data_IF_850901826882
#
_entry.id   IF_850901826882
#
_cell.length_a   1.000
_cell.length_b   1.000
_cell.length_c   1.000
_cell.angle_alpha   90.00
_cell.angle_beta   90.00
_cell.angle_gamma   90.00
#
_symmetry.space_group_name_H-M   'P 1'
#
loop_
_entity.id
_entity.type
_entity.pdbx_description
1 polymer ?
#
# COMPACT_ATOMS: atom_id res chain seq x y z
N UNK A 1 -2.45 -27.00 14.00
CA UNK A 1 -3.22 -25.75 13.85
C UNK A 1 -3.20 -25.51 12.10
N UNK A 2 -4.83 -26.14 11.51
CA UNK A 2 -4.74 -25.78 10.38
C UNK A 2 -5.16 -24.34 9.95
N UNK A 3 -3.87 -23.67 9.66
CA UNK A 3 -4.60 -22.36 8.84
C UNK A 3 -5.45 -21.97 7.85
N UNK A 4 -6.86 -21.64 8.16
CA UNK A 4 -8.17 -21.79 7.69
C UNK A 4 -7.34 -20.97 6.06
N UNK A 5 -8.13 -21.19 5.00
CA UNK A 5 -7.29 -20.16 3.81
C UNK A 5 -8.47 -19.29 3.91
N UNK A 6 -8.21 -18.33 3.33
CA UNK A 6 -8.77 -17.15 2.99
C UNK A 6 -9.15 -17.26 2.19
N UNK A 7 -10.60 -16.53 2.13
CA UNK A 7 -11.60 -16.30 0.94
C UNK A 7 -11.36 -15.45 -0.32
N UNK A 8 -11.97 -15.55 -1.53
CA UNK A 8 -11.31 -14.28 -2.32
C UNK A 8 -11.92 -12.92 -1.81
N UNK A 9 -12.83 -12.84 -1.55
CA UNK A 9 -13.23 -11.71 -0.88
C UNK A 9 -12.28 -11.01 0.17
N UNK A 10 -12.46 -11.98 1.29
CA UNK A 10 -11.28 -11.93 2.41
C UNK A 10 -9.49 -11.21 1.52
N UNK A 11 -9.30 -11.77 0.55
CA UNK A 11 -7.88 -11.55 -0.02
C UNK A 11 -8.08 -9.82 -0.42
N UNK A 12 -9.10 -9.64 -1.27
CA UNK A 12 -9.40 -9.10 -2.08
C UNK A 12 -10.04 -7.14 -0.92
N UNK A 13 -10.24 -7.53 0.57
CA UNK A 13 -10.67 -6.64 1.12
C UNK A 13 -9.39 -6.54 2.62
N UNK A 14 -8.14 -7.43 2.12
CA UNK A 14 -6.93 -7.47 2.75
C UNK A 14 -6.09 -6.53 1.98
N UNK A 15 -6.01 -6.57 0.61
CA UNK A 15 -5.09 -5.70 -0.32
C UNK A 15 -6.08 -4.47 -0.50
N UNK A 16 -6.91 -3.97 -0.30
CA UNK A 16 -7.90 -2.83 -0.19
C UNK A 16 -6.98 -1.93 1.47
N UNK A 17 -7.25 -2.87 1.95
CA UNK A 17 -6.99 -2.55 3.57
C UNK A 17 -5.51 -1.79 3.66
N UNK A 18 -4.70 -2.38 3.19
CA UNK A 18 -2.99 -2.34 2.43
C UNK A 18 -2.95 -1.46 2.02
N UNK A 19 -3.63 -0.85 0.56
CA UNK A 19 -3.50 0.28 -0.04
C UNK A 19 -3.64 1.26 0.77
N UNK A 20 -5.35 1.33 1.31
CA UNK A 20 -5.44 2.39 2.34
C UNK A 20 -4.57 2.81 3.69
N UNK A 21 -3.68 1.56 4.56
CA UNK A 21 -2.86 1.93 5.28
C UNK A 21 -1.83 2.55 4.56
N UNK A 22 -1.50 2.30 3.30
CA UNK A 22 -0.26 2.92 2.05
C UNK A 22 0.04 4.50 2.14
N UNK A 23 -1.58 4.71 2.20
CA UNK A 23 -2.22 5.87 1.44
C UNK A 23 -1.85 6.93 2.89
N UNK A 24 -2.92 6.35 3.79
CA UNK A 24 -2.94 7.13 5.14
C UNK A 24 -1.36 7.48 5.56
N UNK A 25 -0.22 6.50 5.48
CA UNK A 25 0.99 6.97 5.93
C UNK A 25 1.69 7.72 5.11
N UNK A 26 1.86 7.89 3.89
CA UNK A 26 1.76 8.99 3.08
C UNK A 26 1.01 9.70 2.79
N UNK A 27 0.45 10.21 3.33
CA UNK A 27 -0.41 11.49 4.11
C UNK A 27 0.25 12.05 4.74
N UNK A 28 0.81 11.62 6.16
CA UNK A 28 1.38 11.47 6.89
C UNK A 28 2.66 12.33 6.52
N UNK A 29 3.83 11.68 5.42
CA UNK A 29 5.06 12.02 5.15
C UNK A 29 4.69 12.94 4.05
N UNK A 30 3.68 13.00 3.52
CA UNK A 30 3.55 14.49 2.64
C UNK A 30 3.45 15.76 3.05
N UNK A 31 2.66 15.46 3.90
CA UNK A 31 1.93 16.53 5.17
C UNK A 31 3.43 17.33 6.13
N UNK A 32 4.16 16.28 6.29
CA UNK A 32 5.26 16.85 6.99
C UNK A 32 6.12 17.11 6.32
N UNK A 33 6.70 17.16 5.01
CA UNK A 33 7.92 17.63 3.95
C UNK A 33 7.11 18.65 3.54
N UNK A 34 5.98 18.72 3.21
CA UNK A 34 5.59 19.98 2.33
C UNK A 34 4.69 21.17 3.10
N UNK A 35 4.24 20.65 4.33
CA UNK A 35 3.65 22.34 5.03
C UNK A 35 4.63 22.25 6.11
N UNK A 36 4.79 23.67 6.15
CA UNK A 36 5.88 24.26 7.31
C UNK A 36 4.82 24.40 8.41
N UNK A 37 4.09 24.33 8.67
CA UNK A 37 3.39 24.57 9.90
C UNK A 37 3.29 23.18 10.73
N UNK A 38 2.91 22.24 9.64
CA UNK A 38 3.20 20.62 9.99
C UNK A 38 4.60 19.92 10.28
N UNK A 39 5.76 20.64 9.86
CA UNK A 39 7.07 20.14 10.37
C UNK A 39 7.32 21.15 11.37
N UNK A 40 6.69 22.12 11.69
CA UNK A 40 7.01 22.67 12.93
C UNK A 40 6.43 22.42 14.14
N UNK A 41 4.98 21.54 13.39
CA UNK A 41 4.37 20.98 14.75
C UNK A 41 4.88 19.80 15.44
N UNK A 42 5.63 19.17 14.00
CA UNK A 42 6.15 17.57 14.87
C UNK A 42 7.48 18.37 15.52
N UNK A 43 8.01 18.86 15.21
CA UNK A 43 9.58 19.45 15.45
C UNK A 43 9.28 19.98 17.19
N UNK A 44 8.25 20.56 17.82
CA UNK A 44 8.00 21.33 18.53
C UNK A 44 7.15 19.93 19.79
N UNK A 45 6.27 19.21 19.03
CA UNK A 45 5.70 18.21 19.78
C UNK A 45 6.37 17.05 19.96
N UNK A 46 7.33 16.50 18.95
CA UNK A 46 8.52 15.58 19.01
C UNK A 46 9.41 15.30 19.49
N UNK A 47 10.03 16.39 18.36
CA UNK A 47 11.94 16.06 18.02
C UNK A 47 11.98 17.00 19.88
N UNK A 48 11.48 18.40 20.02
CA UNK A 48 12.14 18.93 21.41
C UNK A 48 11.88 17.67 22.42
N UNK A 49 10.45 17.12 22.80
CA UNK A 49 10.72 16.60 23.98
C UNK A 49 11.64 15.27 23.67
N UNK A 50 11.69 14.33 22.80
CA UNK A 50 12.72 13.56 22.19
C UNK A 50 14.24 13.81 22.26
N UNK A 51 14.44 15.29 22.58
CA UNK A 51 15.60 15.42 22.10
C UNK A 51 16.12 15.46 24.03
N UNK A 52 14.94 15.97 24.54
CA UNK A 52 15.14 15.80 26.09
C UNK A 52 15.42 14.79 26.76
N UNK A 53 14.84 13.52 26.32
CA UNK A 53 14.70 12.09 26.16
C UNK A 53 15.77 11.31 26.00
N UNK A 54 16.75 12.38 25.55
CA UNK A 54 18.33 12.29 24.32
C UNK A 54 18.44 11.48 23.47
N UNK A 55 17.07 10.73 22.88
CA UNK A 55 17.35 11.01 21.47
C UNK A 55 16.34 11.46 20.54
N UNK A 56 16.87 12.76 19.74
CA UNK A 56 15.92 13.32 18.93
C UNK A 56 15.56 12.53 17.95
N UNK A 57 14.10 12.16 17.77
CA UNK A 57 13.01 12.34 16.34
C UNK A 57 13.02 13.10 15.81
N UNK A 58 13.65 13.80 15.06
CA UNK A 58 13.31 14.52 13.80
C UNK A 58 11.77 14.34 13.28
N UNK A 59 11.52 15.37 11.97
CA UNK A 59 10.89 15.34 11.55
C UNK A 59 11.15 14.42 9.83
N UNK A 60 12.62 14.72 10.03
CA UNK A 60 13.12 13.65 8.52
C UNK A 60 12.99 12.41 9.33
N UNK A 61 13.50 11.92 10.51
CA UNK A 61 13.45 10.87 10.68
C UNK A 61 12.12 9.95 10.95
N UNK A 62 11.05 10.82 11.63
CA UNK A 62 9.82 10.68 11.58
C UNK A 62 9.53 9.78 9.86
N UNK A 63 9.18 10.61 8.72
CA UNK A 63 9.23 10.98 7.65
C UNK A 63 9.36 9.66 7.36
N UNK A 64 10.84 9.35 7.31
CA UNK A 64 11.64 8.12 6.94
C UNK A 64 10.84 6.94 7.49
N UNK A 65 10.28 6.64 9.14
CA UNK A 65 9.51 5.67 9.65
C UNK A 65 8.29 5.49 8.80
N UNK A 66 7.52 6.65 8.50
CA UNK A 66 6.43 6.61 8.07
C UNK A 66 6.46 6.03 6.06
N UNK A 67 7.48 6.27 5.77
CA UNK A 67 7.35 6.03 4.07
C UNK A 67 8.17 4.55 4.12
N UNK A 68 8.79 4.14 5.54
CA UNK A 68 9.38 3.00 5.42
C UNK A 68 8.27 1.71 5.66
N UNK A 69 7.17 1.96 6.65
CA UNK A 69 6.20 1.84 6.83
C UNK A 69 4.97 2.15 5.76
N UNK A 70 4.76 2.42 4.59
CA UNK A 70 4.06 2.20 3.70
C UNK A 70 4.31 1.46 2.71
N UNK A 71 5.78 1.49 2.29
CA UNK A 71 6.68 0.81 1.29
C UNK A 71 6.28 -0.82 2.04
N UNK A 72 5.90 -0.96 3.31
CA UNK A 72 6.37 -2.25 4.16
C UNK A 72 4.56 -2.71 3.58
N UNK A 73 3.95 -1.64 3.50
CA UNK A 73 2.20 -2.13 3.23
C UNK A 73 2.26 -2.41 1.91
N UNK A 74 2.53 -1.40 0.98
CA UNK A 74 2.79 -1.79 -0.34
C UNK A 74 3.35 -3.31 -1.02
N UNK A 75 4.07 -4.07 -0.20
CA UNK A 75 4.82 -5.22 -0.03
C UNK A 75 4.15 -6.22 0.10
N UNK A 76 3.06 -5.83 1.57
CA UNK A 76 2.39 -7.01 1.51
C UNK A 76 0.95 -7.27 0.65
N UNK A 77 0.55 -5.94 0.03
CA UNK A 77 0.04 -5.89 -1.17
C UNK A 77 0.28 -6.24 -2.30
N UNK A 78 1.17 -6.43 -2.75
CA UNK A 78 1.75 -7.29 -3.95
C UNK A 78 2.04 -8.63 -3.59
N UNK A 79 2.34 -9.24 -2.57
CA UNK A 79 1.89 -10.68 -2.11
C UNK A 79 0.53 -10.90 -2.07
N UNK A 80 -0.09 -10.04 -1.78
CA UNK A 80 -1.73 -10.61 -1.76
C UNK A 80 -2.58 -10.47 -2.76
N UNK A 81 -2.22 -9.57 -4.15
CA UNK A 81 -2.53 -9.59 -5.03
C UNK A 81 -1.79 -10.97 -6.17
N UNK A 82 -0.36 -11.58 -5.83
CA UNK A 82 -0.11 -12.63 -6.27
C UNK A 82 -1.07 -14.08 -5.68
N UNK A 83 -0.97 -13.75 -4.55
CA UNK A 83 -2.19 -15.54 -4.06
C UNK A 83 -3.53 -15.04 -5.32
N UNK A 84 -4.62 -13.75 -4.97
CA UNK A 84 -5.28 -13.69 -6.09
C UNK A 84 -5.22 -13.80 -7.27
N UNK A 85 -4.29 -13.59 -8.20
CA UNK A 85 -3.72 -14.33 -8.81
C UNK A 85 -3.58 -16.17 -9.39
N UNK A 86 -3.06 -16.40 -8.28
CA UNK A 86 -2.49 -18.00 -8.24
C UNK A 86 -4.53 -18.45 -8.16
N UNK A 87 -5.10 -17.86 -7.50
CA UNK A 87 -6.62 -18.27 -7.41
C UNK A 87 -7.49 -18.41 -8.03
N UNK A 88 -7.30 -17.34 -8.55
CA UNK A 88 -7.97 -17.00 -10.34
C UNK A 88 -7.70 -17.99 -10.95
N UNK A 89 -6.07 -18.39 -11.53
CA UNK A 89 -5.79 -18.85 -12.37
C UNK A 89 -5.95 -20.57 -12.05
N UNK A 90 -5.97 -20.91 -10.96
CA UNK A 90 -5.92 -22.23 -10.84
C UNK A 90 -7.75 -22.69 -10.82
N UNK A 91 -8.57 -21.83 -9.92
CA UNK A 91 -9.96 -21.98 -9.38
C UNK A 91 -10.81 -21.62 -10.18
N UNK A 92 -10.74 -20.40 -10.92
CA UNK A 92 -11.56 -19.63 -11.83
C UNK A 92 -11.33 -19.21 -13.32
N UNK A 93 -10.98 -20.59 -14.29
CA UNK A 93 -9.55 -19.49 -14.97
C UNK A 93 -10.78 -19.25 -15.70
N UNK A 94 -11.99 -18.74 -16.68
CA UNK A 94 -12.69 -17.66 -16.99
C UNK A 94 -12.61 -16.49 -16.53
N UNK A 95 -12.61 -16.42 -15.38
CA UNK A 95 -12.89 -14.79 -14.51
C UNK A 95 -11.41 -14.44 -14.87
N UNK A 96 -10.70 -15.14 -14.33
CA UNK A 96 -9.41 -15.10 -14.48
C UNK A 96 -8.50 -14.49 -16.02
N UNK A 97 -9.16 -14.57 -17.09
CA UNK A 97 -9.17 -14.26 -18.57
C UNK A 97 -9.60 -12.86 -18.61
N UNK A 98 -10.46 -12.86 -17.72
CA UNK A 98 -11.02 -10.98 -17.92
C UNK A 98 -10.56 -10.32 -16.67
N UNK A 99 -9.97 -10.90 -15.65
CA UNK A 99 -9.49 -9.94 -14.92
C UNK A 99 -7.73 -9.88 -14.80
N UNK A 100 -7.18 -10.73 -15.65
CA UNK A 100 -5.85 -10.21 -15.83
C UNK A 100 -5.50 -9.10 -15.94
N UNK A 101 -5.41 -8.28 -16.98
CA UNK A 101 -4.80 -7.11 -17.28
C UNK A 101 -5.19 -5.98 -16.12
N UNK A 102 -5.89 -6.16 -14.95
CA UNK A 102 -6.04 -5.22 -14.34
C UNK A 102 -5.02 -6.28 -12.87
N UNK A 103 -5.13 -7.41 -13.21
CA UNK A 103 -4.00 -7.85 -11.99
C UNK A 103 -2.70 -7.53 -12.65
N UNK A 104 -2.46 -7.49 -13.64
CA UNK A 104 -1.13 -7.05 -14.47
C UNK A 104 -0.86 -5.90 -14.21
N UNK A 105 -1.59 -4.91 -13.92
CA UNK A 105 -1.20 -3.83 -14.56
C UNK A 105 -1.20 -3.10 -12.68
N UNK A 106 -2.02 -4.01 -11.39
CA UNK A 106 -1.86 -3.61 -10.39
C UNK A 106 -0.16 -3.94 -9.56
N UNK A 107 0.22 -5.21 -10.20
CA UNK A 107 1.34 -5.72 -10.12
C UNK A 107 2.57 -4.85 -10.60
N UNK A 108 2.70 -4.67 -11.96
CA UNK A 108 3.58 -3.48 -12.45
C UNK A 108 3.84 -2.35 -11.64
N UNK A 109 2.41 -1.91 -10.96
CA UNK A 109 2.30 -0.62 -10.36
C UNK A 109 2.84 -0.64 -8.87
N UNK A 110 3.17 -1.94 -8.35
CA UNK A 110 3.49 -2.14 -7.16
C UNK A 110 5.17 -2.51 -7.19
N UNK A 111 5.27 -3.18 -8.14
CA UNK A 111 6.44 -3.40 -8.76
C UNK A 111 7.32 -2.52 -8.61
N UNK A 112 6.79 -1.43 -9.63
CA UNK A 112 7.89 -0.08 -9.94
C UNK A 112 8.05 0.21 -8.78
N UNK A 113 7.01 0.57 -7.99
CA UNK A 113 6.74 1.96 -6.65
C UNK A 113 7.78 1.20 -5.87
N UNK A 114 8.16 -0.03 -5.41
CA UNK A 114 9.18 -0.81 -4.78
C UNK A 114 10.45 -0.60 -5.18
N UNK A 115 10.21 -0.72 -6.42
CA UNK A 115 12.12 -0.72 -6.60
C UNK A 115 12.05 0.94 -6.72
N UNK A 116 11.47 2.31 -7.24
CA UNK A 116 12.01 3.13 -7.15
C UNK A 116 12.21 3.92 -5.51
N UNK A 117 11.17 3.16 -4.72
CA UNK A 117 11.57 3.58 -3.24
C UNK A 117 12.91 2.81 -2.64
N UNK A 118 13.37 1.67 -3.07
CA UNK A 118 14.83 0.97 -2.69
C UNK A 118 16.36 1.50 -3.43
N UNK A 119 15.86 2.56 -4.64
CA UNK A 119 16.69 2.89 -5.42
C UNK A 119 16.93 4.50 -5.27
N UNK A 120 15.36 5.17 -4.85
CA UNK A 120 15.55 6.64 -4.92
C UNK A 120 16.59 7.16 -3.70
N UNK A 121 17.06 8.18 -4.41
CA UNK A 121 18.40 9.16 -3.77
C UNK A 121 17.41 10.51 -3.04
N UNK A 122 16.27 10.78 -3.33
CA UNK A 122 15.22 12.06 -3.58
C UNK A 122 14.11 11.15 -2.84
N UNK A 123 13.90 11.58 -1.42
CA UNK A 123 12.53 11.15 -0.77
C UNK A 123 11.10 12.00 -1.10
N UNK A 124 11.16 13.33 -1.96
CA UNK A 124 10.13 14.08 -2.43
C UNK A 124 9.47 13.00 -3.90
N UNK A 125 10.82 12.71 -4.82
CA UNK A 125 10.47 11.73 -6.14
C UNK A 125 9.68 10.94 -5.53
N UNK A 126 10.53 9.66 -4.61
CA UNK A 126 10.10 8.30 -3.88
C UNK A 126 8.58 8.73 -3.39
N UNK A 127 8.34 9.72 -2.60
CA UNK A 127 6.87 10.11 -2.53
C UNK A 127 5.96 10.40 -2.99
N UNK A 128 6.12 10.81 -4.12
CA UNK A 128 5.63 11.43 -5.35
C UNK A 128 4.87 10.02 -6.10
N UNK A 129 5.90 9.01 -6.38
CA UNK A 129 5.75 7.53 -7.25
C UNK A 129 5.35 7.02 -6.59
N UNK A 130 5.23 7.05 -5.06
CA UNK A 130 4.37 5.80 -4.69
C UNK A 130 2.86 6.29 -4.41
N UNK A 131 2.99 7.73 -4.35
CA UNK A 131 1.53 8.75 -4.50
C UNK A 131 0.12 8.05 -5.89
N UNK A 132 1.05 7.79 -7.01
CA UNK A 132 0.75 7.99 -8.49
C UNK A 132 0.53 6.33 -8.50
N UNK A 133 1.22 5.83 -7.97
CA UNK A 133 0.71 4.24 -8.00
C UNK A 133 -0.16 4.11 -7.39
N UNK A 134 0.08 4.51 -6.05
CA UNK A 134 -1.39 4.09 -4.87
C UNK A 134 -2.94 4.40 -5.76
N UNK A 135 -2.43 5.81 -6.77
CA UNK A 135 -4.20 5.78 -7.26
C UNK A 135 -4.12 4.75 -8.65
N UNK A 136 -3.11 4.62 -9.30
CA UNK A 136 -3.47 3.86 -10.01
C UNK A 136 -3.69 2.21 -9.72
N UNK A 137 -3.15 1.88 -8.92
CA UNK A 137 -3.44 0.77 -8.05
C UNK A 137 -4.63 0.36 -7.27
N UNK A 138 -5.34 1.59 -7.10
CA UNK A 138 -6.79 1.42 -6.38
C UNK A 138 -7.38 1.71 -7.27
N UNK A 139 -7.28 2.31 -8.80
CA UNK A 139 -8.28 2.39 -9.20
C UNK A 139 -8.23 1.24 -10.03
N UNK A 140 -7.75 0.27 -10.56
CA UNK A 140 -7.54 -0.73 -10.69
C UNK A 140 -7.71 -2.48 -10.03
N UNK A 141 -7.79 -2.30 -8.50
CA UNK A 141 -8.66 -3.12 -7.98
C UNK A 141 -10.06 -2.93 -7.83
N UNK A 142 -10.48 -1.86 -8.01
CA UNK A 142 -11.93 -1.60 -8.13
C UNK A 142 -12.17 -2.40 -9.19
N UNK A 143 -11.80 -2.15 -10.38
CA UNK A 143 -11.96 -2.71 -11.50
C UNK A 143 -11.98 -4.97 -11.41
N UNK A 144 -10.75 -5.21 -10.72
CA UNK A 144 -10.85 -6.30 -10.34
C UNK A 144 -12.13 -7.08 -9.43
N UNK A 145 -12.32 -5.86 -8.67
CA UNK A 145 -13.95 -6.02 -7.58
C UNK A 145 -15.26 -6.35 -8.37
N UNK A 146 -15.07 -5.44 -9.35
CA UNK A 146 -16.39 -5.32 -10.42
C UNK A 146 -16.09 -6.54 -11.55
N UNK A 147 -14.94 -6.91 -11.76
CA UNK A 147 -15.15 -8.33 -12.42
C UNK A 147 -14.99 -9.36 -11.92
N UNK A 148 -15.17 -9.38 -11.12
CA UNK A 148 -15.76 -10.81 -9.81
C UNK A 148 -16.87 -11.04 -9.62
N UNK A 149 -17.61 -12.21 -9.59
CA UNK A 149 -19.00 -12.25 -9.75
C UNK A 149 -19.68 -12.30 -8.04
N UNK A 150 -20.53 -11.28 -7.94
CA UNK A 150 -20.61 -11.18 -6.55
C UNK A 150 -21.11 -12.41 -5.67
N UNK A 151 -21.40 -13.45 -6.47
CA UNK A 151 -21.49 -14.45 -5.26
C UNK A 151 -20.27 -15.18 -5.18
N UNK A 152 -19.25 -15.27 -5.96
CA UNK A 152 -17.42 -15.44 -5.57
C UNK A 152 -17.36 -14.56 -3.92
N UNK A 153 -17.82 -13.47 -4.28
CA UNK A 153 -17.84 -12.55 -3.19
C UNK A 153 -18.19 -12.95 -2.00
N UNK A 154 -19.46 -13.55 -2.08
CA UNK A 154 -20.41 -13.87 -0.65
C UNK A 154 -20.02 -15.50 -0.33
N UNK A 155 -19.05 -16.22 -0.76
CA UNK A 155 -18.70 -17.10 -0.57
C UNK A 155 -17.63 -16.70 1.35
N UNK A 156 -18.91 -17.31 2.15
CA UNK A 156 -18.78 -16.87 3.35
C UNK A 156 -19.30 -15.33 3.83
N UNK A 157 -20.64 -15.44 4.40
CA UNK A 157 -20.90 -15.72 6.31
C UNK A 157 -20.76 -15.96 7.04
#
# INVERSE_FOLDING_TARGET
MLLRRRSLAELINALQHQIFLAILKLGVCTKIAQDRDSYREVYRNITLPSTLMGIPITPTTLIGIYLASALRSLTKAYRIILKIESRLKNSYPEIYTVVAPNINSVKHELEKSINIAKQGRNIDEVIKEIRDCIERANNAISKIRDGIPSYLLSELK
#
